data_IF_418951590661
#
_entry.id   IF_418951590661
#
_cell.length_a   1.000
_cell.length_b   1.000
_cell.length_c   1.000
_cell.angle_alpha   90.00
_cell.angle_beta   90.00
_cell.angle_gamma   90.00
#
_symmetry.space_group_name_H-M   'P 1'
#
loop_
_entity.id
_entity.type
_entity.pdbx_description
1 polymer ?
#
# COMPACT_ATOMS: atom_id res chain seq x y z
N UNK A 1 -10.12 14.61 38.37
CA UNK A 1 -9.39 15.58 38.33
C UNK A 1 -9.15 16.42 36.99
N UNK A 2 -9.01 15.93 35.67
CA UNK A 2 -8.85 16.67 34.34
C UNK A 2 -9.92 17.08 34.18
N UNK A 3 -10.97 16.61 34.45
CA UNK A 3 -12.91 16.99 33.67
C UNK A 3 -13.26 18.66 34.62
N UNK A 4 -12.99 18.64 36.24
CA UNK A 4 -12.70 19.31 36.81
C UNK A 4 -12.38 20.75 36.91
N UNK A 5 -10.38 20.34 36.40
CA UNK A 5 -10.02 21.53 35.86
C UNK A 5 -10.05 21.91 35.02
N UNK A 6 -10.98 21.37 33.45
CA UNK A 6 -11.00 22.07 32.38
C UNK A 6 -12.61 22.06 32.61
N UNK A 7 -13.40 21.72 33.35
CA UNK A 7 -14.55 22.79 33.67
C UNK A 7 -14.54 24.00 34.15
N UNK A 8 -14.07 24.14 35.16
CA UNK A 8 -13.50 25.31 35.77
C UNK A 8 -12.39 26.40 34.77
N UNK A 9 -11.67 25.55 33.86
CA UNK A 9 -10.76 26.70 33.28
C UNK A 9 -10.82 26.42 31.47
N UNK A 10 -11.81 26.37 30.61
CA UNK A 10 -12.33 25.57 29.80
C UNK A 10 -11.14 26.05 27.94
N UNK A 11 -10.45 26.74 28.35
CA UNK A 11 -9.24 27.62 27.68
C UNK A 11 -10.09 28.07 26.60
N UNK A 12 -11.16 28.82 26.32
CA UNK A 12 -11.91 29.73 25.55
C UNK A 12 -12.84 28.69 24.93
N UNK A 13 -13.30 27.77 24.93
CA UNK A 13 -14.35 26.63 24.51
C UNK A 13 -15.51 26.85 25.61
N UNK A 14 -16.33 26.87 24.22
CA UNK A 14 -17.81 26.56 25.08
C UNK A 14 -18.23 25.68 25.72
N UNK A 15 -18.85 25.16 26.70
CA UNK A 15 -18.60 24.02 27.25
C UNK A 15 -20.00 23.53 27.23
N UNK A 16 -21.23 23.76 26.33
CA UNK A 16 -22.47 23.81 26.84
C UNK A 16 -22.33 23.06 25.19
N UNK A 17 -21.47 23.38 24.52
CA UNK A 17 -21.47 23.29 22.78
C UNK A 17 -20.17 22.03 22.52
N UNK A 18 -19.47 21.52 23.30
CA UNK A 18 -18.51 20.71 22.98
C UNK A 18 -18.66 19.36 24.16
N UNK A 19 -18.04 18.98 23.63
CA UNK A 19 -17.82 17.33 24.37
C UNK A 19 -16.75 16.91 24.88
N UNK A 20 -16.42 16.48 26.26
CA UNK A 20 -15.18 16.90 26.89
C UNK A 20 -14.93 14.97 26.81
N UNK A 21 -13.56 14.39 26.25
CA UNK A 21 -12.90 13.50 26.16
C UNK A 21 -11.69 13.13 26.66
N UNK A 22 -12.29 12.30 27.67
CA UNK A 22 -10.79 12.02 28.31
C UNK A 22 -10.30 10.26 27.95
N UNK A 23 -9.39 10.44 27.13
CA UNK A 23 -8.67 9.46 26.61
C UNK A 23 -7.75 8.33 27.26
N UNK A 24 -7.70 7.11 27.96
CA UNK A 24 -6.18 6.39 28.21
C UNK A 24 -6.09 5.54 27.46
N UNK A 25 -4.54 5.07 27.15
CA UNK A 25 -4.25 3.82 27.21
C UNK A 25 -4.22 2.64 27.87
N UNK A 26 -4.77 3.01 29.19
CA UNK A 26 -5.02 1.96 30.56
C UNK A 26 -6.33 1.64 30.43
N UNK A 27 -6.67 0.68 30.96
CA UNK A 27 -7.64 -0.38 30.99
C UNK A 27 -8.41 -0.04 32.42
N UNK A 28 -9.59 0.49 32.65
CA UNK A 28 -10.15 1.83 33.87
C UNK A 28 -10.12 0.58 34.36
N UNK A 29 -9.46 0.81 36.10
CA UNK A 29 -9.57 -0.17 36.74
C UNK A 29 -9.72 0.95 38.22
N UNK A 30 -10.61 1.67 37.93
CA UNK A 30 -11.21 2.52 39.42
C UNK A 30 -12.59 1.73 39.83
N UNK A 31 -12.90 2.32 41.48
CA UNK A 31 -13.83 1.38 42.02
C UNK A 31 -15.25 1.90 41.56
N UNK A 32 -14.77 2.86 40.85
CA UNK A 32 -16.73 3.43 40.60
C UNK A 32 -16.56 3.34 38.81
N UNK A 33 -17.59 2.29 38.10
CA UNK A 33 -17.70 2.22 36.57
C UNK A 33 -17.56 3.53 36.01
N UNK A 34 -17.07 2.66 34.82
CA UNK A 34 -17.14 4.08 33.38
C UNK A 34 -18.55 4.52 33.36
N UNK A 35 -20.10 4.27 33.44
CA UNK A 35 -21.04 4.43 33.44
C UNK A 35 -21.42 6.03 34.77
N UNK A 36 -21.53 4.75 36.27
CA UNK A 36 -21.29 5.81 37.22
C UNK A 36 -20.82 7.09 36.94
N UNK A 37 -19.27 7.24 36.80
CA UNK A 37 -18.76 8.53 36.84
C UNK A 37 -19.48 9.35 35.61
N UNK A 38 -19.57 8.92 34.00
CA UNK A 38 -20.34 9.66 33.07
C UNK A 38 -21.93 10.36 33.75
N UNK A 39 -22.48 9.78 34.59
CA UNK A 39 -23.87 9.85 34.94
C UNK A 39 -23.47 10.98 36.23
N UNK A 40 -22.62 10.66 37.15
CA UNK A 40 -22.01 11.94 37.83
C UNK A 40 -21.57 13.37 37.13
N UNK A 41 -20.63 12.86 36.37
CA UNK A 41 -20.42 14.28 35.63
C UNK A 41 -21.07 14.76 34.83
N UNK A 42 -22.18 14.30 33.72
CA UNK A 42 -23.11 15.03 33.42
C UNK A 42 -23.77 15.40 34.65
N UNK A 43 -24.28 15.43 35.43
CA UNK A 43 -25.33 16.14 36.18
C UNK A 43 -24.35 17.36 37.24
N UNK A 44 -23.21 16.47 36.93
CA UNK A 44 -21.92 18.02 38.09
C UNK A 44 -21.70 19.19 36.95
N UNK A 45 -21.17 18.61 35.63
CA UNK A 45 -20.68 19.73 34.68
C UNK A 45 -21.87 20.00 33.47
N UNK A 46 -21.27 21.46 33.27
CA UNK A 46 -22.02 21.65 31.76
C UNK A 46 -21.78 21.20 30.43
N UNK A 47 -21.18 20.27 30.39
CA UNK A 47 -20.33 20.07 29.38
C UNK A 47 -21.75 19.15 28.26
N UNK A 48 -21.38 19.63 26.75
CA UNK A 48 -22.50 18.96 26.18
C UNK A 48 -22.72 17.84 25.95
N UNK A 49 -21.71 16.79 26.06
CA UNK A 49 -21.52 15.42 26.66
C UNK A 49 -19.93 15.02 26.91
N UNK A 50 -19.89 13.91 28.01
CA UNK A 50 -18.51 13.72 28.05
C UNK A 50 -18.30 12.18 28.16
N UNK A 51 -17.29 11.54 27.70
CA UNK A 51 -16.82 10.42 27.08
C UNK A 51 -15.42 9.84 27.91
N UNK A 52 -15.76 8.80 28.03
CA UNK A 52 -14.39 8.39 28.84
C UNK A 52 -13.92 6.91 27.58
N UNK A 53 -13.03 7.16 27.23
CA UNK A 53 -12.13 5.86 26.06
C UNK A 53 -11.12 5.25 26.33
N UNK A 54 -11.14 4.06 27.07
CA UNK A 54 -9.84 3.29 27.36
C UNK A 54 -9.41 2.50 27.07
N UNK A 55 -8.06 1.81 26.88
CA UNK A 55 -7.66 0.78 26.58
C UNK A 55 -8.56 -0.61 26.03
N UNK A 56 -9.44 -0.54 26.74
CA UNK A 56 -10.22 -1.57 26.22
C UNK A 56 -11.32 -1.23 24.80
N UNK A 57 -11.26 0.10 24.94
CA UNK A 57 -12.43 0.34 23.76
C UNK A 57 -11.58 1.02 23.04
N UNK A 58 -10.37 0.91 22.48
CA UNK A 58 -9.28 1.46 22.00
C UNK A 58 -8.97 0.28 21.37
N UNK A 59 -9.00 -0.99 22.14
CA UNK A 59 -8.59 -1.99 21.57
C UNK A 59 -9.62 -2.94 20.51
N UNK A 60 -11.20 -2.16 20.93
CA UNK A 60 -11.95 -2.92 19.95
C UNK A 60 -11.90 -1.88 18.80
N UNK A 61 -12.03 -0.71 19.26
CA UNK A 61 -12.16 -0.02 17.82
C UNK A 61 -10.11 -0.57 16.90
N UNK A 62 -9.58 -0.57 16.84
CA UNK A 62 -8.23 -1.05 16.34
C UNK A 62 -8.27 -2.28 16.17
N UNK A 63 -9.14 -3.46 16.56
CA UNK A 63 -9.96 -4.76 16.02
C UNK A 63 -11.01 -4.52 15.05
N UNK A 64 -11.92 -3.24 15.01
CA UNK A 64 -12.66 -3.13 13.82
C UNK A 64 -12.08 -2.26 12.75
N UNK A 65 -11.09 -1.83 12.85
CA UNK A 65 -10.05 -0.57 12.26
C UNK A 65 -8.74 -1.32 11.90
N UNK A 66 -8.66 -2.31 11.05
CA UNK A 66 -7.41 -2.93 11.01
C UNK A 66 -6.54 -2.39 9.79
N UNK A 67 -6.65 -1.55 9.36
CA UNK A 67 -5.60 -0.62 9.11
C UNK A 67 -5.27 0.58 9.38
N UNK A 68 -6.19 1.27 10.36
CA UNK A 68 -5.47 1.99 11.63
C UNK A 68 -5.07 1.49 12.82
N UNK A 69 -5.28 -0.06 13.07
CA UNK A 69 -4.60 -0.97 14.36
C UNK A 69 -3.06 -0.82 13.25
N UNK A 70 -3.20 -1.06 12.05
CA UNK A 70 -1.53 -1.23 11.38
C UNK A 70 -0.82 0.50 11.13
N UNK A 71 -1.69 1.21 11.12
CA UNK A 71 -1.19 2.58 11.18
C UNK A 71 -0.50 3.09 12.89
N UNK A 72 -1.44 2.82 14.09
CA UNK A 72 -0.86 2.59 14.99
C UNK A 72 0.09 2.07 15.62
N UNK A 73 0.22 0.77 15.09
CA UNK A 73 0.96 0.37 15.46
C UNK A 73 2.56 0.62 14.81
N UNK A 74 2.33 0.75 13.96
CA UNK A 74 3.39 1.86 13.12
C UNK A 74 4.03 2.90 13.84
N UNK A 75 3.48 3.75 14.24
CA UNK A 75 3.43 5.01 15.07
C UNK A 75 3.82 4.60 16.42
N UNK A 76 3.53 3.54 16.88
CA UNK A 76 3.58 2.70 18.20
C UNK A 76 5.68 2.47 18.37
N UNK A 77 6.11 2.42 17.15
CA UNK A 77 7.22 1.32 16.72
C UNK A 77 7.22 0.29 17.12
N UNK A 78 5.90 -0.50 16.78
CA UNK A 78 5.68 -1.73 16.47
C UNK A 78 5.27 -1.77 14.93
N UNK A 79 5.41 -2.15 14.14
CA UNK A 79 5.10 -1.86 12.91
C UNK A 79 4.57 -3.60 12.74
N UNK A 80 3.46 -3.89 11.72
CA UNK A 80 2.98 -4.72 11.49
C UNK A 80 3.71 -5.73 10.14
N UNK A 81 4.51 -6.92 10.45
CA UNK A 81 5.22 -7.11 9.36
C UNK A 81 4.66 -7.47 7.99
N UNK A 82 4.92 -7.10 6.67
CA UNK A 82 3.73 -7.31 5.44
C UNK A 82 2.32 -6.84 4.98
N UNK A 83 2.08 -6.20 6.54
CA UNK A 83 0.74 -5.32 6.16
C UNK A 83 0.85 -3.94 6.75
N UNK A 84 0.48 -3.06 5.38
CA UNK A 84 0.81 -1.75 5.44
C UNK A 84 -1.12 -1.06 5.16
N UNK A 85 -0.93 0.50 5.49
CA UNK A 85 -2.13 1.53 5.16
C UNK A 85 -1.67 1.84 3.43
N UNK A 86 -2.79 2.46 3.17
CA UNK A 86 -2.77 3.14 1.96
C UNK A 86 -1.59 4.67 2.03
N UNK A 87 -1.97 5.44 2.68
CA UNK A 87 -0.93 6.42 3.54
C UNK A 87 0.27 6.62 2.91
N UNK A 88 1.08 5.53 3.87
CA UNK A 88 2.36 4.86 4.29
C UNK A 88 3.09 4.05 2.90
N UNK A 89 2.13 3.49 1.99
CA UNK A 89 2.24 3.01 0.76
C UNK A 89 2.84 4.17 -0.43
N UNK A 90 1.58 5.05 -0.22
CA UNK A 90 1.13 6.30 -1.28
C UNK A 90 3.30 6.81 -0.74
N UNK A 91 2.95 7.46 0.62
CA UNK A 91 3.92 7.88 0.84
C UNK A 91 5.87 7.07 0.70
N UNK A 92 6.09 5.97 0.79
CA UNK A 92 7.37 5.71 0.01
C UNK A 92 7.22 5.35 -1.04
N UNK A 93 6.24 5.18 -2.07
CA UNK A 93 6.27 5.22 -3.76
C UNK A 93 5.89 6.42 -4.97
N UNK A 94 5.71 7.38 -3.98
CA UNK A 94 5.15 8.73 -4.60
C UNK A 94 5.97 9.75 -3.76
N UNK A 95 6.21 10.05 -2.64
CA UNK A 95 6.71 11.24 -1.93
C UNK A 95 8.32 10.96 -1.90
N UNK A 96 8.89 10.45 -1.87
CA UNK A 96 10.36 9.93 -2.11
C UNK A 96 11.01 9.82 -3.34
N UNK A 97 10.06 10.08 -4.74
CA UNK A 97 10.17 10.39 -5.96
C UNK A 97 10.67 11.92 -5.83
N UNK A 98 11.53 11.97 -7.20
CA UNK A 98 11.91 13.87 -7.46
C UNK A 98 11.70 13.28 -9.24
N UNK A 99 10.42 14.02 -9.61
CA UNK A 99 9.78 14.72 -8.94
C UNK A 99 8.51 13.69 -7.92
N UNK A 100 7.86 14.49 -6.61
CA UNK A 100 7.41 14.11 -5.87
C UNK A 100 5.75 13.53 -7.10
N UNK A 101 5.12 12.59 -7.23
CA UNK A 101 4.30 12.00 -7.95
C UNK A 101 2.51 12.28 -7.00
N UNK A 102 1.85 12.52 -7.83
CA UNK A 102 0.86 13.12 -6.97
C UNK A 102 -0.51 12.11 -7.81
N UNK A 103 -1.54 12.26 -7.11
CA UNK A 103 -2.91 11.33 -7.39
C UNK A 103 -3.24 11.83 -9.10
N UNK A 104 -3.40 13.02 -9.57
CA UNK A 104 -3.73 13.49 -10.66
C UNK A 104 -2.68 12.88 -11.75
N UNK A 105 -1.38 12.72 -11.52
CA UNK A 105 -0.78 11.91 -12.50
C UNK A 105 -1.19 10.55 -12.74
N UNK A 106 -2.05 9.57 -11.79
CA UNK A 106 -2.21 8.56 -12.14
C UNK A 106 -3.82 8.94 -12.47
N UNK A 107 -4.76 9.56 -12.22
CA UNK A 107 -6.03 9.52 -12.79
C UNK A 107 -6.30 10.40 -14.10
N UNK A 108 -5.53 11.50 -13.96
CA UNK A 108 -5.58 12.11 -15.53
C UNK A 108 -5.92 11.70 -16.59
N UNK A 109 -7.18 11.78 -17.66
CA UNK A 109 -7.52 10.62 -18.89
C UNK A 109 -7.63 9.45 -18.34
N UNK A 110 -8.70 9.07 -16.82
CA UNK A 110 -8.93 7.63 -16.80
C UNK A 110 -10.30 7.34 -16.31
N UNK A 111 -10.71 8.61 -17.00
CA UNK A 111 -12.50 8.92 -15.96
C UNK A 111 -13.16 7.51 -15.95
N UNK A 112 -13.57 6.75 -17.24
CA UNK A 112 -14.04 5.46 -16.75
C UNK A 112 -13.37 4.53 -16.11
N UNK A 113 -12.34 4.77 -15.92
CA UNK A 113 -11.39 3.55 -14.79
C UNK A 113 -12.23 3.85 -13.57
N UNK A 114 -12.06 5.04 -13.28
CA UNK A 114 -12.34 5.80 -12.01
C UNK A 114 -14.01 5.56 -12.20
N UNK A 115 -15.21 5.32 -12.85
CA UNK A 115 -15.98 5.56 -12.75
C UNK A 115 -16.60 4.03 -12.29
N UNK A 116 -15.66 2.81 -13.04
CA UNK A 116 -15.68 1.51 -12.41
C UNK A 116 -15.36 1.16 -11.19
N UNK A 117 -14.33 1.94 -10.70
CA UNK A 117 -13.80 2.15 -9.44
C UNK A 117 -14.56 2.38 -8.56
N UNK A 118 -15.36 3.44 -8.76
CA UNK A 118 -16.50 3.68 -7.96
C UNK A 118 -18.04 3.03 -7.75
N UNK A 119 -18.17 2.40 -9.21
CA UNK A 119 -19.20 1.29 -9.33
C UNK A 119 -19.05 0.01 -8.33
N UNK A 120 -18.00 -0.64 -8.41
CA UNK A 120 -17.28 -1.33 -7.46
C UNK A 120 -17.23 -0.95 -6.01
N UNK A 121 -16.78 0.27 -5.67
CA UNK A 121 -16.81 0.71 -4.35
C UNK A 121 -17.80 0.84 -3.53
N UNK A 122 -19.13 0.34 -4.11
CA UNK A 122 -19.88 0.96 -3.61
C UNK A 122 -20.84 -0.18 -3.14
N UNK A 123 -20.51 -1.41 -4.06
CA UNK A 123 -20.83 -3.15 -3.48
C UNK A 123 -20.74 -3.41 -2.34
N UNK A 124 -21.09 -4.31 -1.81
CA UNK A 124 -20.81 -5.01 -0.21
C UNK A 124 -19.88 -5.68 -0.29
N UNK A 125 -19.59 -6.48 -1.32
CA UNK A 125 -18.50 -7.51 -1.86
C UNK A 125 -17.67 -7.77 -3.11
N UNK A 126 -16.96 -8.37 -3.41
CA UNK A 126 -16.63 -8.53 -4.35
C UNK A 126 -14.85 -8.59 -4.98
N UNK A 127 -14.85 -8.88 -6.08
CA UNK A 127 -13.39 -8.71 -6.02
C UNK A 127 -13.29 -7.89 -7.56
N UNK A 128 -12.42 -6.48 -7.43
CA UNK A 128 -11.98 -5.92 -8.60
C UNK A 128 -10.81 -5.90 -9.49
N UNK A 129 -10.20 -6.32 -10.29
CA UNK A 129 -8.88 -6.54 -10.83
C UNK A 129 -8.72 -5.44 -11.83
N UNK A 130 -7.40 -4.68 -10.94
CA UNK A 130 -6.69 -3.93 -11.50
C UNK A 130 -5.61 -3.87 -12.43
N UNK A 131 -5.54 -3.75 -13.88
CA UNK A 131 -4.83 -4.32 -14.75
C UNK A 131 -3.70 -2.92 -15.78
N UNK A 132 -2.56 -3.28 -15.53
CA UNK A 132 -1.81 -2.67 -15.84
C UNK A 132 -0.97 -3.21 -16.59
N UNK A 133 0.40 -2.14 -17.02
CA UNK A 133 1.49 -2.38 -17.70
C UNK A 133 2.50 -3.30 -16.24
N UNK A 134 2.33 -2.60 -15.14
CA UNK A 134 2.86 -3.62 -14.23
C UNK A 134 2.06 -3.54 -12.75
N UNK A 135 2.37 -4.41 -12.07
CA UNK A 135 1.43 -4.46 -10.97
C UNK A 135 1.94 -2.72 -9.73
N UNK A 136 2.69 -2.39 -9.86
CA UNK A 136 3.35 -0.97 -9.26
C UNK A 136 2.66 0.23 -9.96
N UNK A 137 1.84 0.11 -11.10
CA UNK A 137 1.30 1.13 -11.51
C UNK A 137 -0.05 0.57 -11.38
N UNK A 138 -0.31 -0.63 -11.57
CA UNK A 138 -2.20 -0.90 -11.10
C UNK A 138 -2.68 -0.42 -9.33
N UNK A 139 -1.46 -0.85 -8.64
CA UNK A 139 -1.08 -0.57 -7.12
C UNK A 139 -1.39 1.19 -6.72
N UNK A 140 -0.43 1.80 -7.29
CA UNK A 140 -0.90 3.16 -7.28
C UNK A 140 -1.68 3.76 -7.96
N UNK A 141 -2.25 3.31 -9.29
CA UNK A 141 -3.66 3.78 -9.71
C UNK A 141 -4.81 3.49 -8.32
N UNK A 142 -5.34 2.58 -8.30
CA UNK A 142 -6.10 1.81 -7.21
C UNK A 142 -5.14 3.23 -6.20
N UNK A 143 -4.70 3.20 -5.16
CA UNK A 143 -4.17 3.52 -4.11
C UNK A 143 -4.87 5.55 -4.56
N UNK A 144 -4.67 6.02 -5.81
CA UNK A 144 -5.19 7.47 -6.10
C UNK A 144 -6.53 7.28 -6.31
N UNK A 145 -6.95 6.47 -6.22
CA UNK A 145 -8.31 6.19 -6.64
C UNK A 145 -8.81 6.86 -5.20
N UNK A 146 -8.44 5.46 -4.20
CA UNK A 146 -9.29 5.74 -2.72
C UNK A 146 -8.42 6.90 -2.48
N UNK A 147 -7.17 7.60 -2.47
CA UNK A 147 -6.88 8.98 -1.95
C UNK A 147 -7.61 10.15 -2.54
N UNK A 148 -8.19 9.50 -3.52
CA UNK A 148 -8.67 11.54 -4.27
C UNK A 148 -10.00 11.30 -4.17
N UNK A 149 -10.83 10.13 -4.29
CA UNK A 149 -12.36 9.86 -4.08
C UNK A 149 -13.35 9.49 -3.34
N UNK A 150 -12.38 9.33 -1.97
CA UNK A 150 -12.88 8.61 -1.01
C UNK A 150 -12.64 9.31 0.65
N UNK A 151 -13.37 9.32 1.49
CA UNK A 151 -13.38 10.13 2.41
C UNK A 151 -12.37 9.04 3.27
N UNK A 152 -11.89 9.36 4.45
CA UNK A 152 -10.57 9.34 4.93
C UNK A 152 -11.38 7.69 5.88
N UNK A 153 -12.38 7.64 6.52
CA UNK A 153 -13.02 6.59 6.44
C UNK A 153 -12.85 5.22 5.50
N UNK A 154 -13.23 5.74 4.70
CA UNK A 154 -13.12 4.67 3.41
C UNK A 154 -12.05 3.81 3.26
N UNK A 155 -10.99 4.80 2.95
CA UNK A 155 -9.92 4.17 2.77
C UNK A 155 -8.79 3.63 4.08
N UNK A 156 -9.29 4.30 5.02
CA UNK A 156 -8.80 3.85 6.05
C UNK A 156 -8.94 2.40 7.06
N UNK A 157 -10.17 1.98 5.87
CA UNK A 157 -10.31 0.28 5.81
C UNK A 157 -9.42 -0.09 5.10
N UNK A 158 -8.47 0.01 3.88
CA UNK A 158 -7.54 -0.46 2.69
C UNK A 158 -6.53 -1.32 3.38
N UNK A 159 -6.29 -2.16 3.78
CA UNK A 159 -5.03 -3.59 3.73
C UNK A 159 -4.04 -3.41 2.62
N UNK A 160 -2.81 -3.21 2.66
CA UNK A 160 -2.07 -3.84 1.80
C UNK A 160 -1.23 -4.62 2.32
N UNK A 161 -1.67 -6.09 1.30
CA UNK A 161 -0.88 -7.08 2.15
C UNK A 161 0.16 -7.89 1.19
N UNK A 162 1.75 -7.71 1.71
CA UNK A 162 2.86 -7.72 1.26
C UNK A 162 3.20 -9.21 1.14
N UNK A 163 2.54 -9.86 1.63
CA UNK A 163 3.06 -11.41 1.89
C UNK A 163 2.32 -12.49 1.62
N UNK A 164 2.06 -13.78 1.09
CA UNK A 164 1.03 -14.84 1.18
C UNK A 164 0.99 -15.39 2.50
N UNK A 165 1.71 -15.52 3.73
CA UNK A 165 1.54 -15.43 4.98
C UNK A 165 0.22 -14.45 5.56
N UNK A 166 0.88 -13.56 5.29
CA UNK A 166 0.30 -12.30 6.37
C UNK A 166 -1.42 -12.51 5.59
N UNK A 167 -1.74 -12.77 4.07
CA UNK A 167 -3.16 -12.80 3.34
C UNK A 167 -3.70 -13.98 4.46
N UNK A 168 -3.15 -14.94 4.48
CA UNK A 168 -3.85 -16.36 5.36
C UNK A 168 -4.27 -15.81 6.81
N UNK A 169 -3.17 -15.08 7.19
CA UNK A 169 -3.92 -14.84 8.68
C UNK A 169 -4.79 -13.86 8.25
N UNK A 170 -5.05 -12.52 7.19
CA UNK A 170 -6.24 -11.59 7.54
C UNK A 170 -7.31 -12.62 7.57
N UNK A 171 -7.23 -13.88 6.33
CA UNK A 171 -8.35 -14.17 6.20
C UNK A 171 -8.82 -15.19 6.73
N UNK A 172 -8.09 -15.52 7.81
CA UNK A 172 -8.61 -16.07 9.28
C UNK A 172 -9.34 -15.52 10.30
N UNK A 173 -8.81 -14.00 10.15
CA UNK A 173 -9.59 -13.12 11.16
C UNK A 173 -11.48 -12.60 10.83
N UNK A 174 -11.23 -13.28 9.67
CA UNK A 174 -12.63 -12.69 8.75
C UNK A 174 -12.81 -10.94 9.29
N UNK A 175 -12.08 -9.99 8.95
CA UNK A 175 -12.11 -8.98 8.66
C UNK A 175 -13.68 -8.16 7.91
N UNK A 176 -14.64 -8.18 8.05
CA UNK A 176 -15.52 -8.16 7.05
C UNK A 176 -15.56 -6.39 5.82
N UNK A 177 -15.31 -5.88 7.34
CA UNK A 177 -15.12 -4.36 6.86
C UNK A 177 -13.93 -4.04 6.13
N UNK A 178 -12.97 -4.95 5.74
CA UNK A 178 -11.68 -4.05 5.05
C UNK A 178 -12.07 -4.65 3.81
N UNK A 179 -11.02 -3.48 3.09
CA UNK A 179 -10.40 -3.67 1.48
C UNK A 179 -8.99 -4.21 1.43
N UNK A 180 -8.91 -5.49 1.18
CA UNK A 180 -8.17 -6.19 1.15
C UNK A 180 -7.34 -6.12 0.19
N UNK A 181 -5.52 -5.40 -0.47
CA UNK A 181 -5.27 -5.60 -1.71
C UNK A 181 -4.14 -6.22 -1.48
N UNK A 182 -3.34 -7.68 -1.81
CA UNK A 182 -2.27 -7.99 -2.04
C UNK A 182 -1.40 -7.13 -2.94
N UNK A 183 -0.59 -7.50 -2.89
CA UNK A 183 0.53 -6.83 -3.38
C UNK A 183 1.91 -7.88 -3.46
N UNK A 184 2.48 -8.84 -3.34
CA UNK A 184 2.51 -10.52 -3.56
C UNK A 184 2.13 -11.24 -5.09
N UNK A 185 3.55 -11.98 -4.90
CA UNK A 185 2.33 -12.58 -6.54
C UNK A 185 2.24 -14.13 -5.92
N UNK A 186 0.82 -14.04 -6.38
CA UNK A 186 0.12 -15.56 -5.99
C UNK A 186 1.04 -17.01 -6.97
N UNK A 187 1.14 -17.92 -5.89
CA UNK A 187 1.50 -19.07 -6.47
C UNK A 187 0.44 -19.88 -7.09
N UNK A 188 -0.42 -20.00 -6.53
CA UNK A 188 -1.77 -20.48 -6.81
C UNK A 188 -3.24 -19.78 -6.95
N UNK A 189 -4.21 -20.14 -7.22
CA UNK A 189 -5.36 -19.59 -7.19
C UNK A 189 -5.75 -19.39 -6.15
N UNK A 190 -6.10 -17.64 -6.28
CA UNK A 190 -6.60 -17.05 -4.81
C UNK A 190 -8.10 -17.45 -4.74
N UNK A 191 -8.36 -17.76 -3.15
CA UNK A 191 -9.59 -18.00 -2.66
C UNK A 191 -9.70 -16.95 -2.12
N UNK A 192 -10.56 -15.87 -2.52
CA UNK A 192 -10.96 -15.04 -2.27
C UNK A 192 -12.42 -15.22 -1.47
N UNK A 193 -12.71 -14.59 -0.16
CA UNK A 193 -13.50 -14.88 0.59
C UNK A 193 -14.71 -13.95 -0.61
N UNK A 194 -15.84 -14.65 -0.38
CA UNK A 194 -17.23 -13.97 -1.18
C UNK A 194 -17.63 -12.64 -0.33
N UNK A 195 -17.56 -13.16 0.84
CA UNK A 195 -18.07 -11.68 1.57
C UNK A 195 -16.84 -10.51 1.53
N UNK A 196 -15.79 -10.13 0.95
CA UNK A 196 -15.03 -9.69 1.74
C UNK A 196 -14.61 -8.61 -0.22
N UNK A 197 -14.12 -7.38 0.16
CA UNK A 197 -13.99 -6.79 -1.11
C UNK A 197 -11.99 -7.21 -1.10
N UNK A 198 -12.47 -7.36 -2.43
CA UNK A 198 -10.93 -7.42 -2.63
C UNK A 198 -10.28 -6.93 -4.19
N UNK A 199 -9.45 -5.83 -3.69
CA UNK A 199 -8.70 -5.00 -5.34
C UNK A 199 -7.40 -6.38 -5.05
N UNK A 200 -7.41 -6.92 -6.40
CA UNK A 200 -6.19 -7.13 -7.31
C UNK A 200 -5.25 -6.55 -8.15
N UNK A 201 -4.25 -5.71 -7.49
CA UNK A 201 -3.33 -4.80 -8.81
C UNK A 201 -2.53 -6.32 -9.51
N UNK A 202 -2.69 -6.32 -10.98
CA UNK A 202 -1.89 -7.17 -11.47
C UNK A 202 -1.53 -6.51 -13.02
N UNK A 203 -0.07 -7.00 -12.90
CA UNK A 203 0.71 -6.59 -14.39
C UNK A 203 -0.26 -7.51 -15.38
N UNK A 204 -0.14 -6.91 -16.88
CA UNK A 204 -1.07 -7.26 -17.93
C UNK A 204 -0.42 -8.69 -18.53
N UNK A 205 1.14 -9.50 -17.96
CA UNK A 205 1.64 -10.17 -18.47
C UNK A 205 1.34 -11.33 -17.12
N UNK A 206 0.92 -11.05 -16.06
CA UNK A 206 0.29 -11.80 -15.53
C UNK A 206 -0.19 -13.24 -16.03
N UNK A 207 -0.39 -13.91 -15.22
CA UNK A 207 -1.18 -15.56 -15.45
C UNK A 207 -2.55 -15.01 -14.95
N UNK A 208 -3.00 -14.41 -13.79
CA UNK A 208 -3.62 -13.61 -12.81
C UNK A 208 -5.01 -13.29 -13.66
N UNK A 209 -4.40 -12.09 -14.79
CA UNK A 209 -4.64 -11.54 -15.73
C UNK A 209 -6.27 -11.52 -16.70
N UNK A 210 -5.96 -13.33 -16.97
CA UNK A 210 -6.37 -13.97 -17.51
C UNK A 210 -7.26 -15.03 -16.90
N UNK A 211 -7.51 -15.33 -14.91
CA UNK A 211 -7.90 -15.75 -14.41
C UNK A 211 -9.32 -14.96 -14.17
N UNK A 212 -9.36 -13.83 -13.74
CA UNK A 212 -10.30 -12.54 -13.57
C UNK A 212 -11.48 -12.62 -14.68
N UNK A 213 -11.60 -13.27 -15.75
CA UNK A 213 -12.93 -13.02 -16.61
C UNK A 213 -14.05 -12.66 -15.95
N UNK A 214 -14.50 -13.30 -15.08
CA UNK A 214 -15.35 -13.40 -14.54
C UNK A 214 -15.97 -12.31 -13.32
N UNK A 215 -14.24 -11.61 -12.92
CA UNK A 215 -14.36 -10.12 -12.06
C UNK A 215 -14.78 -9.11 -12.81
N UNK A 216 -15.32 -8.05 -12.27
CA UNK A 216 -14.99 -6.81 -12.42
C UNK A 216 -13.60 -6.16 -12.95
N UNK A 217 -13.24 -6.14 -13.38
CA UNK A 217 -11.91 -5.59 -14.51
C UNK A 217 -11.94 -4.16 -14.71
N UNK A 218 -10.82 -3.44 -14.60
CA UNK A 218 -10.51 -2.21 -14.91
C UNK A 218 -8.99 -2.57 -15.52
N UNK A 219 -8.78 -1.89 -16.82
CA UNK A 219 -7.54 -2.32 -17.96
C UNK A 219 -7.07 -0.48 -17.94
N UNK A 220 -5.70 0.04 -17.03
CA UNK A 220 -5.20 0.89 -16.93
C UNK A 220 -4.16 0.69 -18.38
N UNK A 221 -4.92 1.65 -19.03
CA UNK A 221 -3.78 1.61 -20.54
C UNK A 221 -2.70 2.37 -20.73
N UNK A 222 -1.84 2.39 -21.65
CA UNK A 222 -0.92 3.62 -21.56
C UNK A 222 -1.78 4.82 -22.43
N UNK A 223 -1.53 5.81 -21.59
CA UNK A 223 -2.09 7.17 -22.38
C UNK A 223 -1.82 7.30 -23.59
N UNK A 224 -2.48 8.51 -24.62
CA UNK A 224 -2.03 8.70 -25.47
C UNK A 224 -1.31 10.10 -25.35
N UNK A 225 -0.32 10.60 -26.59
CA UNK A 225 0.77 11.26 -26.05
C UNK A 225 0.47 12.95 -25.22
N UNK A 226 -0.82 13.38 -25.62
CA UNK A 226 -1.36 14.85 -25.36
C UNK A 226 -1.67 14.14 -23.67
N UNK A 227 -2.32 13.38 -23.20
CA UNK A 227 -2.67 13.06 -21.93
C UNK A 227 -1.62 12.81 -20.71
N UNK A 228 -0.57 11.97 -21.46
CA UNK A 228 0.58 11.72 -20.97
C UNK A 228 1.50 13.23 -20.54
N UNK A 229 1.65 13.95 -21.30
CA UNK A 229 2.02 15.36 -21.20
C UNK A 229 2.01 16.04 -20.18
N UNK A 230 0.06 16.11 -20.20
CA UNK A 230 -0.64 16.69 -19.19
C UNK A 230 -0.34 16.07 -17.64
N UNK A 231 -0.26 14.66 -17.89
CA UNK A 231 -0.13 14.05 -16.80
C UNK A 231 1.39 14.22 -15.86
N UNK A 232 2.57 14.50 -16.92
CA UNK A 232 3.64 15.18 -16.69
C UNK A 232 3.77 16.77 -16.02
N UNK A 233 3.08 17.13 -16.83
CA UNK A 233 2.54 18.59 -15.82
C UNK A 233 2.16 18.59 -14.68
N UNK A 234 1.16 17.78 -14.37
CA UNK A 234 0.24 17.78 -13.30
C UNK A 234 1.40 17.74 -12.09
N UNK A 235 2.80 17.04 -12.31
CA UNK A 235 3.49 16.79 -10.89
C UNK A 235 5.12 17.97 -11.01
N UNK A 236 4.61 19.81 -11.52
CA UNK A 236 4.78 20.40 -11.51
C UNK A 236 6.63 20.81 -11.25
N UNK A 237 7.34 19.96 -12.15
CA UNK A 237 8.50 20.02 -12.31
C UNK A 237 8.89 20.85 -13.22
N UNK A 238 9.76 22.18 -13.25
CA UNK A 238 9.73 23.11 -14.42
C UNK A 238 11.31 22.82 -14.93
N UNK A 239 12.36 21.27 -14.65
CA UNK A 239 13.47 21.06 -14.88
C UNK A 239 13.03 19.87 -15.98
N UNK A 240 11.95 18.88 -15.69
CA UNK A 240 11.36 17.94 -16.78
C UNK A 240 11.34 18.65 -18.28
N UNK A 241 12.61 17.83 -18.99
CA UNK A 241 12.05 17.72 -20.42
C UNK A 241 11.31 16.73 -21.03
N UNK A 242 9.61 17.25 -20.85
CA UNK A 242 9.07 16.64 -21.50
C UNK A 242 9.15 15.74 -22.81
N UNK A 243 10.27 16.23 -23.58
CA UNK A 243 9.91 15.34 -25.18
C UNK A 243 11.05 14.31 -24.69
N UNK A 244 12.21 14.31 -23.99
CA UNK A 244 12.77 13.77 -23.58
C UNK A 244 12.52 12.39 -22.42
N UNK A 245 11.90 13.13 -22.10
CA UNK A 245 11.38 11.60 -20.80
C UNK A 245 10.20 10.83 -21.99
N UNK A 246 8.95 11.33 -22.52
CA UNK A 246 8.42 10.89 -23.43
C UNK A 246 8.95 9.66 -24.30
N UNK A 247 9.90 10.41 -25.45
CA UNK A 247 10.71 9.48 -26.20
C UNK A 247 11.80 8.48 -25.08
N UNK A 248 12.32 8.87 -24.19
CA UNK A 248 13.11 7.60 -23.43
C UNK A 248 12.07 6.09 -22.80
N UNK A 249 11.06 7.09 -22.29
CA UNK A 249 9.89 6.57 -21.55
C UNK A 249 8.50 5.54 -22.16
N UNK A 250 8.97 6.17 -23.51
CA UNK A 250 7.92 5.36 -24.64
C UNK A 250 6.15 5.40 -23.74
N UNK A 251 5.62 6.44 -22.65
CA UNK A 251 4.98 6.93 -21.94
C UNK A 251 4.46 5.50 -21.20
N UNK A 252 5.47 4.95 -21.02
CA UNK A 252 5.06 3.55 -19.95
C UNK A 252 5.86 3.96 -18.55
N UNK A 253 5.06 3.77 -17.21
CA UNK A 253 5.33 3.86 -15.95
C UNK A 253 6.16 3.54 -15.57
N UNK A 254 6.82 2.07 -15.64
CA UNK A 254 7.68 1.62 -15.18
C UNK A 254 9.36 2.53 -15.54
N UNK A 255 9.61 2.89 -16.62
CA UNK A 255 10.79 3.15 -17.16
C UNK A 255 10.74 4.74 -16.25
N UNK A 256 9.51 5.46 -16.60
CA UNK A 256 9.38 6.71 -16.19
C UNK A 256 9.64 6.77 -14.84
N UNK A 257 9.35 5.78 -13.85
CA UNK A 257 9.34 5.37 -11.94
C UNK A 257 10.42 4.87 -12.10
N UNK A 258 11.36 4.55 -12.62
CA UNK A 258 12.97 4.42 -12.54
C UNK A 258 14.02 5.16 -12.67
N UNK A 259 13.46 6.10 -13.52
CA UNK A 259 14.08 7.82 -14.13
C UNK A 259 14.05 8.48 -12.77
N UNK A 260 13.03 8.70 -12.03
CA UNK A 260 12.23 9.82 -10.86
C UNK A 260 12.40 8.99 -9.42
N UNK A 261 13.09 7.81 -9.45
CA UNK A 261 13.41 7.07 -7.98
C UNK A 261 14.70 7.41 -7.89
N UNK A 262 15.06 8.89 -6.74
CA UNK A 262 16.16 8.98 -6.73
C UNK A 262 16.91 7.86 -5.54
N UNK A 263 16.08 6.83 -5.05
CA UNK A 263 16.92 6.25 -3.76
C UNK A 263 17.17 5.19 -4.65
N UNK A 264 17.89 5.03 -4.87
CA UNK A 264 19.18 3.46 -5.42
C UNK A 264 19.14 2.13 -4.92
N UNK A 265 19.09 2.83 -3.04
CA UNK A 265 19.53 2.15 -2.30
C UNK A 265 18.36 1.28 -1.37
N UNK A 266 17.25 1.68 -1.06
CA UNK A 266 15.91 1.46 -0.87
C UNK A 266 15.33 -0.39 -1.15
N UNK A 267 15.48 -0.18 -2.53
CA UNK A 267 15.22 -1.39 -3.04
C UNK A 267 15.90 -2.58 -4.13
N UNK A 268 17.11 -2.38 -3.55
CA UNK A 268 18.27 -3.31 -3.98
C UNK A 268 18.00 -4.52 -2.81
N UNK A 269 17.90 -5.32 -3.72
CA UNK A 269 17.91 -6.61 -2.92
C UNK A 269 18.93 -6.98 -1.88
N UNK A 270 18.85 -7.18 -1.15
CA UNK A 270 19.94 -7.79 0.51
C UNK A 270 21.46 -8.59 -0.17
N UNK A 271 21.38 -9.31 -1.13
CA UNK A 271 22.24 -9.92 -1.86
C UNK A 271 22.83 -8.98 -3.05
N UNK A 272 22.28 -8.11 -3.23
CA UNK A 272 23.02 -6.97 -4.32
C UNK A 272 24.11 -6.31 -2.99
N UNK A 273 23.82 -6.15 -2.59
CA UNK A 273 25.56 -5.55 -1.44
C UNK A 273 26.53 -6.80 -1.12
N UNK A 274 26.40 -7.76 -1.24
CA UNK A 274 27.17 -8.71 -1.20
C UNK A 274 28.20 -8.67 -1.91
N UNK A 275 29.83 -8.76 -1.64
CA UNK A 275 31.00 -8.82 -2.21
C UNK A 275 30.80 -9.34 -3.63
N UNK A 276 30.06 -10.70 -3.64
CA UNK A 276 30.13 -12.17 -3.96
C UNK A 276 28.96 -11.68 -5.02
N UNK A 277 28.11 -10.70 -5.71
CA UNK A 277 27.38 -10.73 -6.69
C UNK A 277 27.44 -10.18 -7.68
N UNK A 278 28.72 -9.70 -7.82
CA UNK A 278 29.80 -9.23 -9.62
C UNK A 278 29.95 -11.05 -10.11
N UNK A 279 29.85 -11.91 -9.20
CA UNK A 279 30.54 -13.80 -9.83
C UNK A 279 29.07 -14.33 -10.07
N UNK A 280 27.88 -13.53 -9.21
CA UNK A 280 26.41 -14.16 -9.82
C UNK A 280 26.27 -13.67 -11.41
N UNK A 281 26.54 -12.66 -12.13
CA UNK A 281 26.02 -11.48 -12.64
C UNK A 281 26.10 -12.11 -14.08
N UNK A 282 27.14 -13.24 -14.73
CA UNK A 282 27.05 -14.18 -15.77
C UNK A 282 26.04 -15.40 -15.44
N UNK A 283 26.20 -16.00 -14.67
CA UNK A 283 24.49 -16.51 -14.46
C UNK A 283 23.20 -16.28 -14.52
N UNK A 284 22.78 -15.35 -14.12
CA UNK A 284 21.83 -13.95 -14.32
C UNK A 284 21.57 -13.56 -15.56
N UNK A 285 22.53 -13.19 -15.87
CA UNK A 285 22.24 -13.19 -17.05
C UNK A 285 21.76 -14.04 -18.30
N UNK A 286 22.65 -15.09 -18.13
CA UNK A 286 22.79 -16.57 -19.18
C UNK A 286 21.11 -16.72 -18.64
N UNK A 287 20.40 -16.89 -17.40
CA UNK A 287 19.09 -17.17 -16.82
C UNK A 287 19.45 -18.96 -16.91
N UNK A 288 18.36 -19.47 -17.08
CA UNK A 288 18.38 -21.26 -16.86
C UNK A 288 19.47 -21.78 -18.29
N UNK A 289 20.26 -22.53 -17.70
CA UNK A 289 21.64 -23.00 -18.60
C UNK A 289 21.34 -24.33 -18.10
N UNK A 290 21.48 -25.41 -19.12
CA UNK A 290 21.97 -26.89 -18.75
C UNK A 290 23.62 -26.87 -18.82
N UNK A 291 24.01 -28.13 -17.83
CA UNK A 291 25.66 -28.52 -17.39
C UNK A 291 25.84 -29.39 -19.06
N UNK A 292 25.26 -29.81 -19.25
CA UNK A 292 25.84 -30.69 -20.64
C UNK A 292 25.30 -30.24 -21.70
N UNK A 293 24.69 -28.46 -21.91
CA UNK A 293 25.18 -28.19 -23.20
C UNK A 293 26.48 -27.68 -23.42
N UNK A 294 27.18 -27.15 -24.34
CA UNK A 294 28.40 -27.06 -24.81
C UNK A 294 28.21 -25.10 -24.83
N UNK A 295 27.23 -25.16 -25.42
CA UNK A 295 27.28 -23.57 -26.11
C UNK A 295 26.42 -22.81 -24.69
N UNK A 296 26.34 -23.48 -23.52
CA UNK A 296 25.80 -22.38 -22.19
C UNK A 296 27.36 -22.53 -21.29
N UNK A 297 27.84 -23.49 -21.20
CA UNK A 297 29.20 -23.86 -20.82
C UNK A 297 29.75 -22.67 -21.08
N UNK A 298 29.90 -22.39 -22.33
CA UNK A 298 30.82 -21.35 -23.17
C UNK A 298 30.72 -20.04 -23.16
N UNK A 299 29.45 -19.76 -22.64
CA UNK A 299 28.72 -18.78 -22.73
C UNK A 299 28.84 -18.31 -21.29
N UNK A 300 28.63 -18.98 -20.29
CA UNK A 300 29.18 -18.70 -18.78
C UNK A 300 30.80 -18.57 -18.50
N UNK A 301 31.27 -19.57 -19.50
CA UNK A 301 33.22 -18.94 -19.48
C UNK A 301 33.32 -17.73 -20.14
N UNK A 302 32.54 -17.48 -20.86
CA UNK A 302 32.98 -16.09 -21.75
C UNK A 302 32.88 -14.95 -20.69
N UNK A 303 31.45 -15.06 -20.10
CA UNK A 303 30.91 -13.79 -19.39
C UNK A 303 31.18 -13.86 -18.11
N UNK A 304 32.09 -14.93 -16.99
CA UNK A 304 32.84 -15.40 -16.24
C UNK A 304 34.41 -14.79 -16.09
N UNK A 305 34.93 -15.03 -17.38
CA UNK A 305 36.35 -15.16 -17.72
C UNK A 305 37.15 -16.25 -16.82
N UNK A 306 36.71 -16.91 -16.27
CA UNK A 306 37.15 -18.34 -16.09
C UNK A 306 36.22 -19.57 -16.04
N UNK A 307 36.66 -20.49 -16.22
CA UNK A 307 36.20 -22.16 -16.87
C UNK A 307 35.23 -22.70 -16.21
N UNK A 308 34.32 -23.14 -16.92
CA UNK A 308 32.86 -23.77 -16.24
C UNK A 308 32.97 -24.43 -14.86
N UNK A 309 33.70 -24.82 -14.59
CA UNK A 309 34.08 -26.15 -13.60
C UNK A 309 34.18 -25.01 -12.48
N UNK A 310 35.10 -24.03 -12.48
CA UNK A 310 35.40 -23.22 -11.16
C UNK A 310 34.23 -22.28 -11.11
N UNK A 311 33.56 -21.56 -12.35
CA UNK A 311 32.70 -20.77 -12.06
C UNK A 311 31.36 -21.65 -11.06
N UNK A 312 31.04 -23.06 -11.35
CA UNK A 312 29.96 -23.50 -11.44
C UNK A 312 30.12 -23.73 -9.37
N UNK A 313 31.18 -24.10 -9.20
CA UNK A 313 31.78 -24.21 -7.81
C UNK A 313 31.40 -23.10 -7.04
N UNK A 314 32.19 -21.67 -7.70
CA UNK A 314 31.75 -20.52 -6.66
C UNK A 314 30.66 -19.93 -6.77
N UNK A 315 29.86 -20.12 -7.57
CA UNK A 315 28.11 -19.56 -7.71
C UNK A 315 27.46 -20.58 -6.71
N UNK A 316 28.30 -22.03 -6.40
CA UNK A 316 27.03 -23.03 -5.54
C UNK A 316 27.32 -22.50 -4.08
N UNK A 317 27.87 -21.53 -3.71
CA UNK A 317 28.87 -21.53 -2.23
C UNK A 317 27.97 -20.35 -2.26
#
# INVERSE_FOLDING_TARGET
>A
DDLEKRSKNPLGVNISDTTFIFATLKIWNHRKSIEELLNESRIKYSWKDVRIIDGCKIAIWLQEHPAVASWFATVTGNPLEGIRNIEDFWKDYCETTAPKLNQEFFLLGRESQIEKFEEWRIQKSGILTVIAESALEANLFAIACFLNKCEKEVWGNVLIIESEEQWRKVLQRNERNSILMPTFNFTEGIQCPTEMKVLLPVSKYSPLSKITQNCTSIRVEKRVKALYREALKSIQDENLDLEKIEAETKRSFLPFYRRITQIPSRKQPAWLSKEDVVDLIPAFLVGAWEENCEGDREALEWMSGIPYKEYAEKIQK
#
